data_IF_885353503464
#
_entry.id   IF_885353503464
#
_cell.length_a   1.000
_cell.length_b   1.000
_cell.length_c   1.000
_cell.angle_alpha   90.00
_cell.angle_beta   90.00
_cell.angle_gamma   90.00
#
_symmetry.space_group_name_H-M   'P 1'
#
loop_
_entity.id
_entity.type
_entity.pdbx_description
1 polymer ?
#
# COMPACT_ATOMS: atom_id res chain seq x y z
N UNK A 1 21.14 -1.74 -18.34
CA UNK A 1 20.18 -0.36 -18.38
C UNK A 1 20.14 0.84 -17.93
N UNK A 2 19.77 1.88 -17.70
CA UNK A 2 19.64 2.63 -16.48
C UNK A 2 18.63 2.23 -16.01
N UNK A 3 18.57 2.50 -14.34
CA UNK A 3 17.39 2.70 -13.64
C UNK A 3 16.14 3.28 -14.28
N UNK A 4 16.23 4.27 -14.59
CA UNK A 4 15.18 4.95 -15.49
C UNK A 4 13.91 4.47 -16.66
N UNK A 5 15.01 3.88 -17.11
CA UNK A 5 14.57 2.38 -18.29
C UNK A 5 13.58 1.75 -17.75
N UNK A 6 14.54 0.88 -16.83
CA UNK A 6 13.79 0.02 -16.07
C UNK A 6 12.27 0.59 -15.08
N UNK A 7 11.91 1.59 -14.85
CA UNK A 7 11.17 1.90 -14.04
C UNK A 7 10.16 2.06 -15.20
N UNK A 8 10.39 2.80 -16.36
CA UNK A 8 9.51 3.07 -17.66
C UNK A 8 9.16 1.85 -18.11
N UNK A 9 9.88 0.70 -18.47
CA UNK A 9 9.65 -0.95 -18.73
C UNK A 9 8.53 -1.67 -17.25
N UNK A 10 8.71 -1.19 -16.46
CA UNK A 10 8.20 -1.47 -15.35
C UNK A 10 6.30 -1.12 -15.18
N UNK A 11 6.15 -0.06 -15.51
CA UNK A 11 5.05 0.93 -15.75
C UNK A 11 4.31 1.11 -16.93
N UNK A 12 5.12 0.07 -17.97
CA UNK A 12 4.47 -0.06 -19.35
C UNK A 12 3.80 -1.47 -19.57
N UNK A 13 2.58 -1.17 -19.63
CA UNK A 13 1.82 -2.24 -19.93
C UNK A 13 1.82 -3.26 -21.38
N UNK A 14 2.92 -3.24 -22.27
CA UNK A 14 3.50 -4.07 -23.47
C UNK A 14 4.58 -5.01 -22.84
N UNK A 15 4.93 -4.52 -21.85
CA UNK A 15 6.11 -4.94 -21.31
C UNK A 15 5.84 -6.57 -20.53
N UNK A 16 4.63 -7.04 -20.42
CA UNK A 16 4.39 -7.98 -19.89
C UNK A 16 3.61 -9.32 -21.04
N UNK A 17 3.38 -8.01 -22.22
CA UNK A 17 3.66 -9.47 -23.73
C UNK A 17 4.94 -9.71 -24.03
N UNK A 18 5.86 -8.90 -23.78
CA UNK A 18 7.74 -9.27 -24.38
C UNK A 18 8.18 -10.12 -23.28
N UNK A 19 8.12 -9.73 -21.59
CA UNK A 19 8.51 -10.59 -20.78
C UNK A 19 7.82 -10.78 -19.82
N UNK A 20 6.73 -12.06 -19.29
CA UNK A 20 6.16 -12.01 -18.22
C UNK A 20 6.39 -11.73 -17.50
N UNK A 21 7.90 -12.20 -16.86
CA UNK A 21 8.19 -12.18 -15.53
C UNK A 21 9.13 -11.22 -15.16
N UNK A 22 9.04 -9.69 -16.04
CA UNK A 22 9.77 -9.00 -15.94
C UNK A 22 9.51 -7.97 -14.24
N UNK A 23 7.89 -7.83 -14.56
CA UNK A 23 7.59 -7.51 -13.50
C UNK A 23 7.95 -8.11 -11.89
N UNK A 24 7.73 -9.41 -12.18
CA UNK A 24 8.24 -10.05 -10.63
C UNK A 24 9.96 -9.84 -10.41
N UNK A 25 10.95 -10.03 -11.51
CA UNK A 25 12.32 -10.06 -11.55
C UNK A 25 12.15 -8.85 -10.94
N UNK A 26 11.90 -7.23 -11.74
CA UNK A 26 12.15 -6.26 -11.17
C UNK A 26 12.17 -6.31 -9.66
N UNK A 27 10.45 -6.48 -9.31
CA UNK A 27 10.40 -6.44 -8.02
C UNK A 27 11.27 -6.99 -7.24
N UNK A 28 11.78 -8.31 -7.21
CA UNK A 28 12.73 -9.58 -6.31
C UNK A 28 14.12 -8.84 -6.26
N UNK A 29 14.36 -7.70 -7.31
CA UNK A 29 16.19 -7.48 -7.44
C UNK A 29 15.71 -5.73 -7.23
N UNK A 30 14.86 -5.07 -7.25
CA UNK A 30 15.21 -3.77 -7.35
C UNK A 30 15.90 -3.39 -6.05
N UNK A 31 16.04 -3.41 -5.24
CA UNK A 31 16.78 -2.96 -3.93
C UNK A 31 18.24 -3.08 -4.37
N UNK A 32 18.55 -3.69 -5.51
CA UNK A 32 20.54 -4.06 -5.46
C UNK A 32 20.61 -3.12 -6.70
N UNK A 33 19.38 -1.85 -7.17
CA UNK A 33 20.01 -0.84 -7.88
C UNK A 33 19.09 0.36 -7.61
N UNK A 34 18.14 0.21 -6.58
CA UNK A 34 17.64 1.45 -6.53
C UNK A 34 17.55 1.24 -5.01
N UNK A 35 18.55 2.64 -4.55
CA UNK A 35 18.51 2.89 -2.94
C UNK A 35 17.17 3.66 -2.39
N UNK A 36 16.25 3.89 -2.66
CA UNK A 36 14.73 4.73 -2.49
C UNK A 36 14.02 4.36 -3.30
N UNK A 37 13.43 3.25 -2.64
CA UNK A 37 12.31 2.66 -3.34
C UNK A 37 10.66 3.58 -3.60
N UNK A 38 10.64 4.59 -3.02
CA UNK A 38 9.65 5.73 -3.33
C UNK A 38 9.76 6.26 -4.79
N UNK A 39 11.03 6.34 -5.54
CA UNK A 39 11.17 6.21 -6.83
C UNK A 39 10.10 5.42 -7.66
N UNK A 40 10.11 3.98 -7.12
CA UNK A 40 9.50 3.35 -7.60
C UNK A 40 8.11 3.64 -7.58
N UNK A 41 7.33 3.98 -6.41
CA UNK A 41 5.91 4.51 -5.81
C UNK A 41 5.60 5.42 -6.77
N UNK A 42 6.39 6.50 -6.89
CA UNK A 42 5.94 7.63 -7.50
C UNK A 42 6.16 7.56 -8.96
N UNK A 43 6.68 6.63 -9.30
CA UNK A 43 6.63 6.47 -11.02
C UNK A 43 5.37 5.44 -11.32
N UNK A 44 5.11 4.73 -10.35
CA UNK A 44 3.62 4.10 -10.21
C UNK A 44 2.40 4.98 -10.34
N UNK A 45 2.43 5.87 -9.23
CA UNK A 45 1.18 6.97 -8.92
C UNK A 45 1.34 7.95 -10.17
N UNK A 46 2.56 8.49 -11.16
CA UNK A 46 3.06 9.70 -12.04
C UNK A 46 1.82 8.86 -13.32
N UNK A 47 2.36 7.72 -13.59
CA UNK A 47 1.78 6.73 -14.88
C UNK A 47 0.51 6.13 -14.76
N UNK A 48 -0.08 5.97 -13.32
CA UNK A 48 -1.72 6.08 -13.21
C UNK A 48 -2.59 7.55 -13.11
N UNK A 49 -2.24 7.98 -12.53
CA UNK A 49 -2.59 9.23 -12.85
C UNK A 49 -2.98 10.37 -14.49
N UNK A 50 -1.52 10.13 -14.85
CA UNK A 50 -0.88 10.82 -15.77
C UNK A 50 -1.68 9.52 -17.30
N UNK A 51 -1.68 8.53 -17.59
CA UNK A 51 -1.82 7.68 -18.27
C UNK A 51 -3.64 7.01 -18.11
N UNK A 52 -4.40 7.43 -18.04
CA UNK A 52 -5.87 7.57 -17.04
C UNK A 52 -6.75 6.59 -18.26
N UNK A 53 -5.84 5.87 -19.11
CA UNK A 53 -6.62 4.75 -20.08
C UNK A 53 -6.86 3.80 -18.83
N UNK A 54 -7.72 2.65 -19.60
CA UNK A 54 -8.38 1.43 -18.74
C UNK A 54 -7.04 0.57 -18.32
N UNK A 55 -6.46 -0.05 -18.89
CA UNK A 55 -5.50 -1.03 -19.74
C UNK A 55 -3.99 -0.49 -18.25
N UNK A 56 -3.75 0.55 -19.09
CA UNK A 56 -2.41 1.15 -17.89
C UNK A 56 -3.09 1.68 -16.55
N UNK A 57 -3.92 1.57 -16.34
CA UNK A 57 -4.13 2.03 -14.77
C UNK A 57 -4.25 0.45 -14.23
N UNK A 58 -4.75 -0.37 -14.93
CA UNK A 58 -5.46 -2.16 -14.36
C UNK A 58 -3.85 -2.48 -14.52
N UNK A 59 -2.55 -2.08 -15.81
CA UNK A 59 -1.56 -2.63 -15.19
C UNK A 59 -0.71 -2.34 -13.81
N UNK A 60 -0.66 -0.84 -13.59
CA UNK A 60 -0.33 -0.34 -12.73
C UNK A 60 -0.67 -0.94 -11.21
N UNK A 61 -2.30 -1.41 -11.10
CA UNK A 61 -3.03 -2.37 -10.08
C UNK A 61 -2.60 -3.66 -10.15
N UNK A 62 -1.83 -3.99 -11.01
CA UNK A 62 -1.10 -5.23 -11.15
C UNK A 62 0.14 -5.82 -11.02
N UNK A 63 0.33 -4.47 -11.01
CA UNK A 63 2.13 -4.19 -10.45
C UNK A 63 1.88 -4.26 -8.81
N UNK A 64 1.27 -3.50 -8.13
CA UNK A 64 1.12 -3.40 -6.84
C UNK A 64 0.72 -4.26 -6.41
N UNK A 65 -0.76 -5.34 -6.37
CA UNK A 65 -1.08 -6.28 -6.20
C UNK A 65 0.18 -7.40 -6.20
N UNK A 66 0.67 -7.75 -7.09
CA UNK A 66 1.80 -8.46 -7.30
C UNK A 66 3.06 -8.19 -6.06
N UNK A 67 3.48 -6.64 -5.72
CA UNK A 67 4.39 -6.61 -4.93
C UNK A 67 3.90 -6.44 -3.74
N UNK A 68 2.52 -6.29 -3.14
CA UNK A 68 1.87 -6.83 -2.17
C UNK A 68 2.17 -8.26 -1.99
N UNK A 69 1.46 -9.06 -2.81
CA UNK A 69 1.22 -10.21 -2.62
C UNK A 69 2.93 -11.27 -2.62
N UNK A 70 4.22 -10.35 -2.69
CA UNK A 70 4.97 -11.53 -3.48
C UNK A 70 6.13 -10.87 -1.98
N UNK A 71 6.06 -9.85 -1.67
CA UNK A 71 7.40 -8.96 -1.02
C UNK A 71 6.68 -8.02 0.11
N UNK A 72 5.44 -8.32 1.00
CA UNK A 72 4.87 -7.44 1.91
C UNK A 72 5.81 -7.05 2.66
N UNK A 73 6.71 -7.64 3.44
CA UNK A 73 8.17 -7.09 4.28
C UNK A 73 8.45 -5.56 3.39
N UNK A 74 8.60 -5.43 2.06
CA UNK A 74 9.08 -3.91 1.69
C UNK A 74 8.07 -3.46 2.38
N UNK A 75 6.47 -3.40 2.40
CA UNK A 75 5.71 -2.34 3.22
C UNK A 75 5.59 -2.24 4.50
N UNK A 76 5.82 -3.21 5.19
CA UNK A 76 5.77 -3.65 6.44
C UNK A 76 7.01 -2.96 7.41
N UNK A 77 8.05 -2.88 6.71
CA UNK A 77 9.33 -2.41 7.01
C UNK A 77 9.71 -0.89 6.72
N UNK A 78 8.98 -0.78 5.82
CA UNK A 78 9.37 0.66 5.35
C UNK A 78 8.09 1.81 5.05
N UNK A 79 8.45 2.77 5.88
CA UNK A 79 6.79 3.12 6.13
C UNK A 79 6.26 4.53 5.07
N UNK A 80 7.35 4.54 4.58
CA UNK A 80 7.05 5.40 3.02
C UNK A 80 6.32 4.44 1.97
N UNK A 81 6.73 2.85 1.87
CA UNK A 81 6.14 2.18 1.06
C UNK A 81 4.39 1.75 1.59
N UNK A 82 4.57 2.02 2.91
CA UNK A 82 3.00 1.93 3.83
C UNK A 82 2.30 3.46 3.30
N UNK A 83 2.65 4.54 3.64
CA UNK A 83 1.86 5.84 2.78
C UNK A 83 1.71 6.02 1.32
N UNK A 84 2.31 4.71 0.56
CA UNK A 84 2.17 5.08 -0.58
C UNK A 84 0.58 3.65 -0.91
N UNK A 85 0.66 2.84 -0.32
CA UNK A 85 -0.48 1.80 -0.10
C UNK A 85 -1.48 2.94 0.06
N UNK A 86 -1.59 3.45 1.23
CA UNK A 86 -2.63 4.61 1.48
C UNK A 86 -3.00 5.99 0.46
N UNK A 87 -2.03 6.35 -0.07
CA UNK A 87 -2.28 7.27 -1.48
C UNK A 87 -3.02 6.72 -2.31
N UNK A 88 -2.73 5.67 -3.13
CA UNK A 88 -3.10 4.45 -3.99
C UNK A 88 -4.08 4.05 -3.70
N UNK A 89 -4.89 3.76 -2.64
CA UNK A 89 -5.69 3.28 -1.79
C UNK A 89 -6.99 4.17 -2.52
N UNK A 90 -6.47 5.82 -2.11
CA UNK A 90 -7.37 6.97 -2.20
C UNK A 90 -7.60 7.24 -3.79
N UNK A 91 -6.60 7.07 -4.45
CA UNK A 91 -6.47 6.97 -6.07
C UNK A 91 -7.51 6.11 -7.04
N UNK A 92 -7.26 4.44 -6.10
CA UNK A 92 -8.66 3.75 -6.48
C UNK A 92 -9.64 4.29 -6.20
N UNK A 93 -9.94 4.40 -4.87
CA UNK A 93 -11.73 4.99 -4.46
C UNK A 93 -11.71 6.03 -5.49
N UNK A 94 -11.10 7.23 -5.56
CA UNK A 94 -11.54 8.65 -6.62
C UNK A 94 -11.76 8.10 -7.81
N UNK A 95 -11.06 6.81 -8.20
CA UNK A 95 -10.84 6.87 -10.03
C UNK A 95 -12.64 6.99 -10.75
N UNK A 96 -13.03 7.48 -11.34
CA UNK A 96 -13.88 7.26 -12.18
C UNK A 96 -14.41 6.06 -13.20
N UNK A 97 -13.83 5.13 -13.10
CA UNK A 97 -14.33 3.93 -13.77
C UNK A 97 -14.26 3.04 -12.83
N UNK A 98 -15.47 2.38 -12.50
CA UNK A 98 -15.83 1.17 -11.45
C UNK A 98 -14.97 -0.02 -11.32
N UNK A 99 -14.54 -0.68 -12.76
CA UNK A 99 -14.14 -1.73 -12.55
C UNK A 99 -12.48 -1.22 -11.61
N UNK A 100 -11.80 -0.37 -12.31
CA UNK A 100 -10.38 0.38 -11.46
C UNK A 100 -10.61 0.29 -9.89
N UNK A 101 -11.93 0.70 -9.07
CA UNK A 101 -12.22 1.01 -8.16
C UNK A 101 -12.00 -0.41 -7.51
N UNK A 102 -12.52 -1.43 -8.31
CA UNK A 102 -12.86 -2.76 -7.73
C UNK A 102 -11.21 -3.24 -7.51
N UNK A 103 -10.45 -3.11 -7.86
CA UNK A 103 -9.09 -3.04 -7.57
C UNK A 103 -8.34 -2.98 -6.07
N UNK A 104 -9.28 -2.26 -5.42
CA UNK A 104 -9.16 -1.84 -3.92
C UNK A 104 -9.56 -2.59 -3.46
N UNK A 105 -10.25 -3.40 -3.65
CA UNK A 105 -10.58 -4.78 -3.12
C UNK A 105 -9.37 -5.94 -2.55
N UNK A 106 -9.39 -6.36 -4.38
CA UNK A 106 -7.81 -6.69 -4.01
C UNK A 106 -6.64 -7.15 -3.38
N UNK A 107 -6.26 -5.48 -3.58
CA UNK A 107 -4.79 -5.19 -2.83
C UNK A 107 -5.51 -5.25 -1.10
N UNK A 108 -6.58 -4.97 -0.21
CA UNK A 108 -6.74 -4.99 0.43
C UNK A 108 -7.16 -6.41 1.19
N UNK A 109 -7.23 -7.09 0.25
CA UNK A 109 -7.21 -8.36 0.60
C UNK A 109 -5.62 -8.94 0.60
N UNK A 110 -5.01 -8.52 -0.14
CA UNK A 110 -3.74 -9.51 -0.39
C UNK A 110 -2.44 -8.32 0.89
N UNK A 111 -3.11 -7.30 1.36
CA UNK A 111 -2.76 -6.64 2.33
C UNK A 111 -3.32 -7.81 3.45
N UNK A 112 -4.59 -7.59 3.83
CA UNK A 112 -4.81 -8.64 5.34
C UNK A 112 -4.38 -9.96 5.33
N UNK A 113 -4.31 -10.97 3.96
CA UNK A 113 -3.92 -12.63 4.03
C UNK A 113 -2.48 -12.35 4.85
N UNK A 114 -1.57 -10.88 4.68
CA UNK A 114 -0.19 -10.93 4.83
C UNK A 114 0.12 -9.87 5.91
N UNK A 115 -0.83 -9.72 6.69
CA UNK A 115 -0.75 -8.52 7.89
C UNK A 115 -0.32 -9.83 9.25
N UNK A 116 0.55 -9.47 9.52
CA UNK A 116 1.20 -9.96 11.54
C UNK A 116 0.48 -9.40 12.14
N UNK A 117 0.44 -10.08 13.67
CA UNK A 117 -0.29 -9.71 14.85
C UNK A 117 1.56 -8.98 15.37
N UNK A 118 0.76 -7.43 15.81
CA UNK A 118 2.09 -6.67 16.50
C UNK A 118 1.61 -6.06 17.69
N UNK A 119 2.50 -5.99 18.88
CA UNK A 119 1.73 -5.17 20.03
C UNK A 119 2.58 -4.40 20.28
N UNK A 120 2.13 -2.72 20.32
CA UNK A 120 2.83 -1.88 20.46
C UNK A 120 1.61 -0.97 21.64
N UNK A 121 2.99 -0.15 22.11
CA UNK A 121 2.51 0.00 23.50
C UNK A 121 2.53 2.13 23.56
N UNK A 122 0.98 2.19 24.05
CA UNK A 122 1.24 3.86 23.75
C UNK A 122 1.18 4.36 25.03
N UNK A 123 2.67 5.24 25.64
CA UNK A 123 2.35 5.52 26.88
C UNK A 123 2.02 6.87 26.66
N UNK A 124 1.14 7.21 27.38
CA UNK A 124 0.23 8.94 27.94
C UNK A 124 0.73 9.61 29.17
N UNK A 125 1.19 10.57 28.87
CA UNK A 125 1.37 11.32 30.31
C UNK A 125 0.45 12.08 30.67
N UNK A 126 -0.60 12.03 30.50
CA UNK A 126 -1.74 11.82 31.51
C UNK A 126 -3.62 11.36 30.96
N UNK A 127 -4.38 10.99 31.52
CA UNK A 127 -5.44 10.56 31.07
C UNK A 127 -6.53 11.32 30.14
N UNK A 128 -5.92 12.68 30.06
CA UNK A 128 -6.85 13.30 28.70
C UNK A 128 -6.08 13.63 27.69
N UNK A 129 -4.96 13.41 27.91
CA UNK A 129 -4.28 13.29 26.14
C UNK A 129 -4.64 12.64 25.13
N UNK A 130 -4.49 13.20 24.18
CA UNK A 130 -5.67 12.82 22.68
C UNK A 130 -4.75 11.80 22.02
N UNK A 131 -5.21 10.65 21.59
CA UNK A 131 -4.36 9.36 21.75
C UNK A 131 -3.78 9.43 20.05
N UNK A 132 -4.73 10.51 19.01
CA UNK A 132 -4.02 10.64 17.36
C UNK A 132 -4.29 9.63 16.83
N UNK A 133 -5.44 8.42 16.91
CA UNK A 133 -5.77 7.64 15.91
C UNK A 133 -7.72 7.32 16.71
N UNK A 134 -8.09 6.56 15.56
CA UNK A 134 -9.55 6.59 15.35
C UNK A 134 -9.63 5.07 15.37
N UNK A 135 -10.66 4.45 16.01
CA UNK A 135 -10.87 3.39 16.08
C UNK A 135 -12.22 2.63 15.72
N UNK A 136 -12.82 1.87 14.84
CA UNK A 136 -14.09 1.05 14.37
C UNK A 136 -14.43 -0.19 14.46
N UNK A 137 -15.58 -1.16 15.41
CA UNK A 137 -16.52 -1.63 15.33
C UNK A 137 -16.67 -1.72 17.00
N UNK A 138 -16.52 -3.06 17.37
CA UNK A 138 -16.75 -3.23 18.72
C UNK A 138 -18.37 -2.93 19.28
N UNK A 139 -19.40 -2.99 18.93
CA UNK A 139 -20.65 -2.87 19.17
C UNK A 139 -21.02 -4.43 19.86
N UNK A 140 -21.44 -3.69 20.63
CA UNK A 140 -22.03 -4.87 21.90
C UNK A 140 -23.39 -5.78 21.41
N UNK A 141 -23.83 -5.95 20.41
CA UNK A 141 -24.93 -6.28 19.47
C UNK A 141 -24.80 -8.03 19.09
N UNK A 142 -23.97 -8.27 18.39
CA UNK A 142 -23.42 -9.41 17.68
C UNK A 142 -21.70 -9.84 18.16
N UNK A 143 -21.89 -11.05 18.18
CA UNK A 143 -20.94 -12.17 18.33
C UNK A 143 -19.91 -12.00 17.55
N UNK A 144 -18.51 -11.25 17.52
CA UNK A 144 -17.36 -11.64 16.70
C UNK A 144 -16.93 -10.41 16.38
N UNK A 145 -17.35 -8.76 16.51
CA UNK A 145 -16.89 -7.79 16.18
C UNK A 145 -15.54 -7.32 16.77
N UNK A 146 -14.46 -7.66 15.70
CA UNK A 146 -13.05 -6.93 16.67
C UNK A 146 -13.06 -5.42 16.65
N UNK A 147 -12.44 -4.88 17.43
CA UNK A 147 -12.19 -3.46 17.24
C UNK A 147 -10.82 -2.75 16.18
N UNK A 148 -11.09 -1.93 15.11
CA UNK A 148 -9.68 -1.91 14.00
C UNK A 148 -9.65 -0.53 14.25
N UNK A 149 -8.54 -0.16 14.09
CA UNK A 149 -8.05 1.32 13.33
C UNK A 149 -8.56 1.66 12.67
N UNK A 150 -8.99 2.66 11.82
CA UNK A 150 -9.44 3.04 11.37
C UNK A 150 -9.15 4.18 10.99
N UNK A 151 -7.86 5.18 11.43
CA UNK A 151 -7.12 6.03 10.66
C UNK A 151 -5.98 6.07 12.21
N UNK A 152 -4.75 6.66 11.83
CA UNK A 152 -3.57 7.54 12.62
C UNK A 152 -2.88 8.73 12.23
N UNK A 153 -3.12 9.61 13.04
CA UNK A 153 -2.58 10.58 12.23
C UNK A 153 -0.70 10.69 12.21
N UNK A 154 -0.26 11.29 11.46
CA UNK A 154 0.89 11.75 10.90
C UNK A 154 1.37 12.52 11.67
N UNK A 155 3.16 12.30 12.26
CA UNK A 155 3.98 12.92 13.02
C UNK A 155 3.69 12.88 14.61
N UNK A 156 2.74 11.50 15.11
CA UNK A 156 2.36 11.40 16.49
C UNK A 156 2.82 10.58 17.04
N UNK A 157 2.67 10.27 18.19
CA UNK A 157 3.26 9.35 19.00
C UNK A 157 2.61 8.18 18.58
N UNK A 158 1.24 7.79 18.37
CA UNK A 158 0.83 6.44 17.64
C UNK A 158 1.29 6.00 16.62
N UNK A 159 1.67 7.15 15.34
CA UNK A 159 2.09 6.85 14.29
C UNK A 159 3.48 6.65 14.43
N UNK A 160 4.22 7.22 14.93
CA UNK A 160 6.05 6.79 15.44
C UNK A 160 6.39 5.50 16.31
N UNK A 161 5.12 4.71 16.64
CA UNK A 161 5.05 3.88 18.36
C UNK A 161 4.55 2.83 16.99
N UNK A 162 4.14 2.62 15.76
CA UNK A 162 3.97 1.64 14.77
C UNK A 162 2.18 1.04 14.52
N UNK A 163 1.39 2.04 15.13
CA UNK A 163 0.24 1.82 14.83
C UNK A 163 -0.16 2.21 13.37
N UNK A 164 -0.91 1.39 13.13
CA UNK A 164 -1.47 1.39 11.02
C UNK A 164 -3.24 1.70 11.15
N UNK A 165 -3.34 1.56 10.05
CA UNK A 165 -4.96 1.75 9.68
C UNK A 165 -5.15 -0.06 9.15
N UNK A 166 -5.97 -0.82 9.90
CA UNK A 166 -6.18 -1.97 9.75
C UNK A 166 -6.07 -2.93 11.14
N UNK A 167 -5.04 -2.19 11.94
CA UNK A 167 -4.57 -2.91 13.47
C UNK A 167 -5.69 -3.20 13.99
N UNK A 168 -5.83 -4.41 14.22
CA UNK A 168 -7.29 -5.26 14.85
C UNK A 168 -6.68 -5.05 16.98
#
# INVERSE_FOLDING_TARGET
>A
ATTEKLLDLLADELQLTNDPNYVQDFLLTHRTFVDNPTVITNKLLDYFDNHRNSASCEHIARVVLSWVNNHYNDFETNTKLYEFLEIFDDRLQNHELEHIRSWRHLINLACFTRASIRYITLTRSTRDDVLNFNILGGTDTLVNNGIFVSKVEKNTKAYEAGLRRGDQ
#
